data_IF_171606928903
#
_entry.id   IF_171606928903
#
_cell.length_a   1.000
_cell.length_b   1.000
_cell.length_c   1.000
_cell.angle_alpha   90.00
_cell.angle_beta   90.00
_cell.angle_gamma   90.00
#
_symmetry.space_group_name_H-M   'P 1'
#
loop_
_entity.id
_entity.type
_entity.pdbx_description
1 polymer ?
#
# COMPACT_ATOMS: atom_id res chain seq x y z
N UNK A 1 15.72 -41.02 -16.56
CA UNK A 1 16.80 -39.86 -16.93
C UNK A 1 15.95 -39.06 -17.34
N UNK A 2 15.17 -38.37 -17.32
CA UNK A 2 14.37 -37.48 -18.43
C UNK A 2 15.51 -36.20 -18.85
N UNK A 3 15.78 -35.77 -19.98
CA UNK A 3 16.58 -35.06 -20.81
C UNK A 3 16.33 -33.40 -20.30
N UNK A 4 17.29 -33.09 -19.93
CA UNK A 4 17.13 -31.54 -19.44
C UNK A 4 16.80 -30.63 -21.00
N UNK A 5 16.71 -31.29 -21.87
CA UNK A 5 16.86 -30.52 -23.25
C UNK A 5 15.15 -30.35 -23.58
N UNK A 6 14.23 -30.96 -22.81
CA UNK A 6 12.74 -30.60 -23.32
C UNK A 6 11.89 -29.12 -23.13
N UNK A 7 13.33 -28.13 -22.56
CA UNK A 7 13.13 -26.66 -22.40
C UNK A 7 13.37 -25.61 -23.94
N UNK A 8 13.97 -26.13 -24.49
CA UNK A 8 14.15 -25.59 -25.72
C UNK A 8 13.55 -25.48 -26.97
N UNK A 9 12.67 -26.73 -27.31
CA UNK A 9 11.73 -26.63 -28.28
C UNK A 9 10.16 -25.72 -27.70
N UNK A 10 10.19 -25.11 -27.09
CA UNK A 10 8.97 -23.98 -26.91
C UNK A 10 9.39 -23.02 -28.24
N UNK A 11 7.57 -23.80 -28.61
CA UNK A 11 7.74 -23.00 -30.16
C UNK A 11 7.72 -21.14 -30.41
N UNK A 12 8.49 -20.99 -30.99
CA UNK A 12 8.81 -19.26 -30.92
C UNK A 12 7.55 -18.43 -31.17
N UNK A 13 6.22 -18.73 -31.83
CA UNK A 13 5.18 -18.36 -31.44
C UNK A 13 4.63 -18.17 -29.83
N UNK A 14 4.77 -19.26 -29.09
CA UNK A 14 4.58 -19.16 -27.80
C UNK A 14 5.37 -17.96 -27.12
N UNK A 15 6.75 -18.45 -27.16
CA UNK A 15 7.28 -17.13 -26.49
C UNK A 15 7.34 -15.73 -27.09
N UNK A 16 7.07 -15.50 -28.47
CA UNK A 16 6.58 -13.89 -28.88
C UNK A 16 5.17 -13.53 -27.96
N UNK A 17 4.10 -14.41 -27.89
CA UNK A 17 2.96 -14.47 -26.73
C UNK A 17 3.45 -14.05 -25.39
N UNK A 18 4.57 -14.65 -24.71
CA UNK A 18 4.75 -14.70 -23.85
C UNK A 18 5.69 -13.36 -23.55
N UNK A 19 6.10 -13.09 -24.24
CA UNK A 19 6.82 -11.45 -24.31
C UNK A 19 5.91 -10.36 -24.07
N UNK A 20 5.45 -10.58 -25.13
CA UNK A 20 3.73 -9.37 -25.49
C UNK A 20 3.36 -9.31 -23.79
N UNK A 21 2.90 -10.28 -23.57
CA UNK A 21 1.99 -10.84 -21.97
C UNK A 21 2.98 -9.88 -20.94
N UNK A 22 4.17 -10.09 -20.94
CA UNK A 22 5.00 -9.53 -20.09
C UNK A 22 5.39 -8.34 -20.07
N UNK A 23 4.93 -7.63 -21.45
CA UNK A 23 5.15 -6.47 -21.55
C UNK A 23 3.84 -5.27 -21.30
N UNK A 24 2.98 -6.38 -21.71
CA UNK A 24 1.41 -5.61 -20.84
C UNK A 24 1.38 -5.47 -19.52
N UNK A 25 2.41 -7.01 -18.53
CA UNK A 25 2.47 -6.71 -16.86
C UNK A 25 3.08 -6.13 -16.56
N UNK A 26 4.24 -5.45 -17.28
CA UNK A 26 5.37 -4.80 -16.82
C UNK A 26 4.63 -2.85 -16.72
N UNK A 27 3.75 -2.68 -18.23
CA UNK A 27 3.22 -1.51 -17.63
C UNK A 27 2.10 -1.29 -16.57
N UNK A 28 1.51 -2.56 -16.28
CA UNK A 28 0.46 -2.28 -15.94
C UNK A 28 0.95 -1.75 -14.21
N UNK A 29 2.14 -2.95 -13.76
CA UNK A 29 3.05 -2.53 -12.50
C UNK A 29 3.42 -0.84 -12.84
N UNK A 30 3.86 -0.42 -13.42
CA UNK A 30 4.25 0.72 -13.17
C UNK A 30 2.97 1.99 -13.06
N UNK A 31 2.07 1.45 -13.77
CA UNK A 31 0.47 2.33 -13.44
C UNK A 31 0.36 1.94 -12.06
N UNK A 32 0.32 0.86 -11.32
CA UNK A 32 0.01 0.52 -9.90
C UNK A 32 0.75 1.41 -9.32
N UNK A 33 2.20 1.46 -10.04
CA UNK A 33 3.59 2.05 -8.25
C UNK A 33 2.86 3.65 -8.35
N UNK A 34 2.66 4.09 -9.87
CA UNK A 34 2.69 5.52 -9.90
C UNK A 34 1.06 6.06 -9.17
N UNK A 35 0.01 5.09 -9.09
CA UNK A 35 -1.60 5.18 -8.30
C UNK A 35 -0.93 5.46 -6.68
N UNK A 36 -0.32 4.08 -6.47
CA UNK A 36 0.26 4.05 -5.11
C UNK A 36 0.60 5.21 -4.32
N UNK A 37 1.87 5.74 -5.40
CA UNK A 37 2.70 7.04 -4.64
C UNK A 37 1.88 8.10 -4.31
N UNK A 38 0.94 8.29 -5.28
CA UNK A 38 -0.26 9.49 -5.42
C UNK A 38 -1.38 9.12 -4.08
N UNK A 39 -1.49 7.74 -4.05
CA UNK A 39 -2.35 7.20 -2.57
C UNK A 39 -1.43 8.18 -1.29
N UNK A 40 -0.09 7.22 -1.37
CA UNK A 40 0.90 7.63 -0.33
C UNK A 40 0.99 9.22 0.55
N UNK A 41 1.21 10.16 -0.76
CA UNK A 41 0.92 11.83 -0.38
C UNK A 41 -0.24 12.31 0.05
N UNK A 42 -1.46 11.07 -0.44
CA UNK A 42 -2.77 11.64 0.28
C UNK A 42 -3.08 11.56 1.58
N UNK A 43 -2.38 9.95 1.53
CA UNK A 43 -2.27 9.39 3.18
C UNK A 43 -1.17 10.49 4.27
N UNK A 44 -0.35 10.70 3.74
CA UNK A 44 0.75 11.68 4.58
C UNK A 44 0.02 12.87 4.72
N UNK A 45 -0.60 13.11 3.80
CA UNK A 45 -0.91 15.08 4.24
C UNK A 45 -2.04 14.53 5.42
N UNK A 46 -2.91 13.24 5.43
CA UNK A 46 -4.03 12.97 6.34
C UNK A 46 -3.14 12.87 7.47
N UNK A 47 -1.96 12.15 7.85
CA UNK A 47 -0.93 11.90 8.77
C UNK A 47 -0.84 13.07 9.44
N UNK A 48 -0.45 14.20 8.78
CA UNK A 48 0.30 15.60 9.10
C UNK A 48 -1.08 16.09 9.61
N UNK A 49 -2.19 16.15 9.35
CA UNK A 49 -3.46 16.29 9.77
C UNK A 49 -3.40 15.65 10.88
N UNK A 50 -3.93 14.66 10.77
CA UNK A 50 -4.04 13.86 12.20
C UNK A 50 -3.06 14.57 13.43
N UNK A 51 -1.82 14.20 13.22
CA UNK A 51 -0.86 14.69 13.73
C UNK A 51 -0.88 16.29 14.21
N UNK A 52 -1.42 17.47 14.13
CA UNK A 52 -1.69 18.71 14.44
C UNK A 52 -2.90 18.72 15.13
N UNK A 53 -3.63 17.33 14.82
CA UNK A 53 -5.07 18.00 15.41
C UNK A 53 -4.72 16.54 16.84
N UNK A 54 -3.66 16.18 17.23
CA UNK A 54 -3.96 14.90 18.08
C UNK A 54 -4.69 13.96 17.95
N UNK A 55 -5.02 13.39 16.65
CA UNK A 55 -6.17 12.48 16.55
C UNK A 55 -5.28 11.14 16.41
N UNK A 56 -6.20 9.94 16.53
CA UNK A 56 -4.94 9.01 16.73
C UNK A 56 -5.15 8.31 14.53
N UNK A 57 -3.68 7.33 14.78
CA UNK A 57 -3.54 7.48 13.35
C UNK A 57 -4.19 6.22 12.83
N UNK A 58 -4.75 5.24 13.45
CA UNK A 58 -5.87 3.96 13.22
C UNK A 58 -7.36 5.03 13.44
N UNK A 59 -8.11 4.03 12.44
CA UNK A 59 -8.83 4.37 12.51
C UNK A 59 -10.24 3.21 11.93
N UNK A 60 -10.66 2.37 13.25
CA UNK A 60 -10.78 1.15 12.40
C UNK A 60 -12.55 1.41 11.91
N UNK A 61 -13.28 2.24 12.61
CA UNK A 61 -14.61 2.62 11.82
C UNK A 61 -14.29 3.38 10.44
N UNK A 62 -13.34 3.47 9.56
CA UNK A 62 -12.66 3.89 8.11
C UNK A 62 -11.93 2.93 7.75
N UNK A 63 -11.20 1.84 8.30
CA UNK A 63 -10.83 1.05 7.91
C UNK A 63 -11.98 -0.39 7.26
N UNK A 64 -12.73 -0.24 8.35
CA UNK A 64 -14.20 -1.26 7.96
C UNK A 64 -14.53 -1.53 6.81
N UNK A 65 -14.79 0.43 6.60
CA UNK A 65 -15.71 1.02 5.19
C UNK A 65 -15.07 0.98 3.83
N UNK A 66 -13.22 0.95 4.05
CA UNK A 66 -12.39 0.81 2.87
C UNK A 66 -12.52 -0.35 2.48
N UNK A 67 -12.51 -1.58 3.26
CA UNK A 67 -12.64 -3.29 3.36
C UNK A 67 -13.75 -3.24 2.61
N UNK A 68 -14.54 -2.81 3.02
CA UNK A 68 -16.13 -3.59 2.80
C UNK A 68 -16.72 -2.74 1.34
N UNK A 69 -15.86 -1.84 0.82
CA UNK A 69 -16.04 -0.98 -0.58
C UNK A 69 -15.14 -1.85 -1.60
N UNK A 70 -13.67 -2.21 -1.48
CA UNK A 70 -12.48 -2.19 -1.88
C UNK A 70 -13.10 -4.00 -2.28
N UNK A 71 -13.67 -4.65 -1.98
CA UNK A 71 -14.04 -6.25 -1.59
C UNK A 71 -15.40 -5.81 -2.93
N UNK A 72 -16.42 -4.79 -2.60
CA UNK A 72 -16.95 -5.04 -3.87
C UNK A 72 -16.70 -4.46 -5.01
N UNK A 73 -15.62 -3.82 -5.10
CA UNK A 73 -15.00 -3.32 -6.52
C UNK A 73 -14.11 -4.45 -7.48
N UNK A 74 -13.93 -5.93 -6.04
CA UNK A 74 -12.81 -7.25 -6.82
C UNK A 74 -14.04 -7.61 -7.07
N UNK A 75 -15.13 -8.04 -6.50
CA UNK A 75 -16.19 -9.15 -7.33
C UNK A 75 -16.72 -8.14 -8.38
N UNK A 76 -16.83 -6.90 -8.28
CA UNK A 76 -16.91 -6.36 -10.18
C UNK A 76 -16.00 -6.26 -11.30
N UNK A 77 -14.46 -6.32 -10.32
CA UNK A 77 -13.29 -7.17 -11.08
C UNK A 77 -13.26 -7.54 -12.06
N UNK A 78 -13.97 -9.51 -11.13
CA UNK A 78 -13.48 -10.20 -11.55
C UNK A 78 -11.89 -10.74 -10.24
N UNK A 79 -11.68 -9.60 -9.65
CA UNK A 79 -10.32 -10.01 -8.91
C UNK A 79 -11.24 -10.90 -7.04
N UNK A 80 -10.14 -11.83 -6.89
CA UNK A 80 -10.65 -12.36 -5.44
C UNK A 80 -10.98 -10.97 -4.42
N UNK A 81 -12.01 -11.34 -3.91
CA UNK A 81 -12.19 -10.16 -2.84
C UNK A 81 -11.11 -10.58 -1.62
N UNK A 82 -10.58 -11.48 -1.13
CA UNK A 82 -9.96 -12.16 -0.16
C UNK A 82 -8.34 -11.47 -0.47
N UNK A 83 -7.93 -11.67 -1.57
CA UNK A 83 -6.67 -11.07 -2.20
C UNK A 83 -6.93 -9.49 -2.23
N UNK A 84 -7.78 -8.80 -2.77
CA UNK A 84 -7.79 -7.46 -2.61
C UNK A 84 -7.90 -6.73 -1.17
N UNK A 85 -8.65 -7.60 -0.19
CA UNK A 85 -8.57 -7.40 1.57
C UNK A 85 -7.21 -7.38 2.13
N UNK A 86 -6.65 -8.26 1.33
CA UNK A 86 -5.09 -8.78 1.95
C UNK A 86 -4.31 -7.49 1.50
N UNK A 87 -4.20 -7.10 0.35
CA UNK A 87 -3.58 -6.11 -0.08
C UNK A 87 -3.37 -4.92 0.13
N UNK A 88 -5.07 -4.37 0.58
CA UNK A 88 -5.17 -3.49 1.31
C UNK A 88 -4.87 -3.17 2.98
N UNK A 89 -5.10 -4.30 3.46
CA UNK A 89 -4.54 -4.56 5.01
C UNK A 89 -3.15 -3.92 4.94
N UNK A 90 -2.27 -4.84 4.25
CA UNK A 90 -0.96 -4.06 3.81
C UNK A 90 -0.12 -2.73 3.83
N UNK A 91 -1.23 -2.36 2.49
CA UNK A 91 -1.59 -0.89 2.41
C UNK A 91 -1.65 -0.06 3.54
N UNK A 92 -2.45 -0.16 4.33
CA UNK A 92 -2.92 -0.14 5.66
C UNK A 92 -1.99 0.32 6.52
N UNK A 93 -1.49 -0.63 6.89
CA UNK A 93 -0.48 -0.90 8.07
C UNK A 93 0.41 -0.07 8.22
N UNK A 94 1.18 -0.25 6.55
CA UNK A 94 2.11 0.70 5.95
C UNK A 94 2.40 2.35 6.42
N UNK A 95 0.69 2.88 6.05
CA UNK A 95 0.46 4.22 6.16
C UNK A 95 0.23 4.49 7.78
N UNK A 96 -0.24 3.55 8.42
CA UNK A 96 -0.70 3.82 10.16
C UNK A 96 1.17 3.93 10.54
N UNK A 97 2.04 2.75 10.00
CA UNK A 97 3.54 3.18 10.54
C UNK A 97 3.62 4.54 10.43
N UNK A 98 3.70 5.08 9.24
CA UNK A 98 4.05 6.61 8.82
C UNK A 98 3.13 7.52 9.64
N UNK A 99 2.11 7.69 9.77
CA UNK A 99 1.06 8.06 10.83
C UNK A 99 2.01 8.34 12.28
N UNK A 100 2.03 7.31 12.43
CA UNK A 100 2.94 7.07 13.98
C UNK A 100 4.46 7.64 14.04
N UNK A 101 4.89 8.09 13.04
CA UNK A 101 6.57 8.81 12.55
C UNK A 101 5.64 10.11 12.70
N UNK A 102 5.02 10.53 11.95
CA UNK A 102 4.77 11.95 12.46
C UNK A 102 4.44 12.14 13.57
N UNK A 103 3.19 11.79 13.83
CA UNK A 103 3.06 12.11 15.60
C UNK A 103 4.20 12.31 16.33
N UNK A 104 4.91 11.47 16.30
CA UNK A 104 6.03 11.38 17.51
C UNK A 104 7.02 12.72 17.12
N UNK A 105 7.14 12.98 15.53
CA UNK A 105 8.27 14.08 15.23
C UNK A 105 7.82 15.52 15.53
N UNK A 106 5.93 15.94 15.57
CA UNK A 106 4.77 16.25 16.02
C UNK A 106 4.86 16.76 17.48
N UNK A 107 5.83 16.43 18.21
CA UNK A 107 5.81 16.32 20.18
C UNK A 107 7.50 17.26 19.97
N UNK A 108 7.51 18.65 19.93
CA UNK A 108 8.69 19.25 20.65
C UNK A 108 8.58 19.11 21.88
N UNK A 109 9.84 18.95 22.87
CA UNK A 109 9.90 18.70 24.14
C UNK A 109 9.13 19.87 24.94
N UNK A 110 8.05 19.69 25.58
CA UNK A 110 7.38 20.53 26.87
C UNK A 110 7.76 19.70 27.41
N UNK A 111 9.19 20.65 28.15
CA UNK A 111 9.79 20.03 29.33
C UNK A 111 10.86 20.96 29.85
N UNK A 112 10.49 22.09 29.81
CA UNK A 112 11.78 22.92 30.85
C UNK A 112 10.99 22.88 32.24
N UNK A 113 12.39 22.36 33.23
CA UNK A 113 11.77 22.44 34.45
C UNK A 113 11.94 23.58 35.04
N UNK A 114 10.50 24.04 35.78
CA UNK A 114 10.84 25.17 36.61
C UNK A 114 11.41 25.38 37.81
N UNK A 115 12.86 25.61 37.42
CA UNK A 115 13.58 26.32 38.38
C UNK A 115 13.18 26.97 39.68
N UNK A 116 12.29 26.48 40.33
CA UNK A 116 11.90 27.22 41.60
C UNK A 116 12.61 27.49 42.50
N UNK A 117 13.77 28.29 42.21
CA UNK A 117 14.55 28.50 43.99
C UNK A 117 15.02 29.51 43.67
N UNK A 118 14.57 30.56 44.62
CA UNK A 118 14.43 31.35 46.08
C UNK A 118 13.10 32.38 45.85
#
# INVERSE_FOLDING_TARGET
MRSLDDRDDLDESVRAELVQLRDSIDNIDAAVVHILAERFKATQRVGRLKAEHRLPAADPAREARQIKRLRQLAESAKLDPAFAEKLLNFIIAEVIRHHETLASESVPGGGSPSDDRR
#
